data_IF_665029614592
#
_entry.id   IF_665029614592
#
_cell.length_a   1.000
_cell.length_b   1.000
_cell.length_c   1.000
_cell.angle_alpha   90.00
_cell.angle_beta   90.00
_cell.angle_gamma   90.00
#
_symmetry.space_group_name_H-M   'P 1'
#
loop_
_entity.id
_entity.type
_entity.pdbx_description
1 polymer ?
#
# COMPACT_ATOMS: atom_id res chain seq x y z
N UNK A 1 9.23 12.04 13.26
CA UNK A 1 9.34 12.55 12.02
C UNK A 1 8.11 12.44 11.13
N UNK A 2 7.82 13.60 10.67
CA UNK A 2 6.72 14.05 10.45
C UNK A 2 5.81 12.83 9.50
N UNK A 3 4.76 12.50 9.07
CA UNK A 3 3.94 11.47 8.14
C UNK A 3 3.27 12.59 7.19
N UNK A 4 3.12 11.80 5.90
CA UNK A 4 2.25 12.05 4.86
C UNK A 4 0.63 12.35 5.42
N UNK A 5 0.19 11.74 6.88
CA UNK A 5 -0.90 11.47 6.93
C UNK A 5 -1.03 12.43 8.45
N UNK A 6 0.20 12.72 8.81
CA UNK A 6 0.32 13.96 10.01
C UNK A 6 0.03 15.12 9.01
N UNK A 7 0.62 15.74 8.36
CA UNK A 7 -0.06 16.72 7.42
C UNK A 7 -1.27 16.79 6.99
N UNK A 8 -1.86 15.64 6.49
CA UNK A 8 -2.70 15.94 6.05
C UNK A 8 -4.16 15.67 7.29
N UNK A 9 -3.71 14.97 8.19
CA UNK A 9 -4.73 15.80 9.41
C UNK A 9 -5.00 17.34 9.61
N UNK A 10 -3.49 17.49 9.43
CA UNK A 10 -3.50 18.71 10.54
C UNK A 10 -3.61 19.80 9.55
N UNK A 11 -3.60 19.93 7.89
CA UNK A 11 -4.36 20.76 6.95
C UNK A 11 -6.28 20.81 7.45
N UNK A 12 -6.65 19.63 7.27
CA UNK A 12 -7.74 19.09 7.84
C UNK A 12 -8.68 20.06 9.12
N UNK A 13 -7.91 19.88 9.86
CA UNK A 13 -8.17 20.43 11.40
C UNK A 13 -8.12 21.83 11.32
N UNK A 14 -7.38 22.55 10.35
CA UNK A 14 -7.48 24.22 9.86
C UNK A 14 -9.00 24.61 9.28
N UNK A 15 -9.45 23.67 9.04
CA UNK A 15 -11.08 23.79 8.38
C UNK A 15 -11.68 23.87 9.54
N UNK A 16 -12.34 24.92 9.72
CA UNK A 16 -13.66 25.15 10.59
C UNK A 16 -14.34 23.80 10.92
N UNK A 17 -15.09 23.46 11.89
CA UNK A 17 -15.79 21.97 12.20
C UNK A 17 -17.40 22.28 11.24
N UNK A 18 -18.01 23.44 11.53
CA UNK A 18 -18.82 23.17 10.54
C UNK A 18 -18.43 23.55 9.18
N UNK A 19 -17.66 23.65 9.05
CA UNK A 19 -17.19 24.11 7.29
C UNK A 19 -16.99 22.48 6.53
N UNK A 20 -16.48 21.82 7.80
CA UNK A 20 -15.93 20.33 7.31
C UNK A 20 -17.12 19.35 7.35
N UNK A 21 -17.89 19.94 8.19
CA UNK A 21 -19.32 18.69 8.33
C UNK A 21 -20.10 18.75 6.91
N UNK A 22 -20.25 20.36 6.28
CA UNK A 22 -20.68 21.10 5.47
C UNK A 22 -20.61 20.50 3.94
N UNK A 23 -19.23 20.11 3.90
CA UNK A 23 -18.08 19.52 2.78
C UNK A 23 -18.51 18.25 2.76
N UNK A 24 -18.22 17.03 4.05
CA UNK A 24 -19.18 15.57 3.90
C UNK A 24 -20.27 15.57 3.38
N UNK A 25 -21.45 16.46 4.06
CA UNK A 25 -22.84 16.45 3.19
C UNK A 25 -23.06 17.24 1.97
N UNK A 26 -21.95 18.11 1.91
CA UNK A 26 -22.65 18.60 0.49
C UNK A 26 -21.46 19.27 -0.46
N UNK A 27 -20.24 18.45 -0.77
CA UNK A 27 -18.87 19.27 -1.07
C UNK A 27 -18.80 20.10 -2.13
N UNK A 28 -19.99 20.75 -3.22
CA UNK A 28 -20.35 21.95 -3.58
C UNK A 28 -19.94 22.91 -2.56
N UNK A 29 -21.24 22.87 -1.94
CA UNK A 29 -21.19 24.04 -0.98
C UNK A 29 -20.83 24.08 0.16
N UNK A 30 -20.12 22.77 0.66
CA UNK A 30 -18.92 23.42 1.80
C UNK A 30 -17.76 24.03 0.68
N UNK A 31 -17.30 23.36 -0.38
CA UNK A 31 -16.10 24.46 -1.16
C UNK A 31 -16.36 25.68 -0.80
N UNK A 32 -17.33 26.11 -1.44
CA UNK A 32 -17.72 27.46 -1.90
C UNK A 32 -18.10 28.25 -0.36
N UNK A 33 -17.86 27.50 0.50
CA UNK A 33 -17.81 27.92 2.17
C UNK A 33 -16.76 28.28 2.63
N UNK A 34 -15.67 27.56 1.78
CA UNK A 34 -14.21 28.23 1.92
C UNK A 34 -14.02 29.75 1.17
N UNK A 35 -14.84 30.53 0.13
CA UNK A 35 -14.35 31.04 -0.77
C UNK A 35 -14.08 31.08 -1.80
N UNK A 36 -14.25 29.54 -2.43
CA UNK A 36 -13.53 28.74 -3.47
C UNK A 36 -15.48 28.79 -4.54
N UNK A 37 -14.58 29.43 -5.87
CA UNK A 37 -15.93 29.44 -6.51
C UNK A 37 -15.25 27.68 -7.21
N UNK A 38 -16.96 26.86 -7.60
CA UNK A 38 -17.37 25.36 -8.41
C UNK A 38 -17.29 26.06 -9.79
N UNK A 39 -17.11 25.22 -10.83
CA UNK A 39 -16.93 25.66 -11.79
C UNK A 39 -17.39 23.85 -12.82
N UNK A 40 -18.35 23.43 -13.24
CA UNK A 40 -18.43 22.75 -14.24
C UNK A 40 -18.10 22.62 -15.35
N UNK A 41 -17.18 22.06 -16.34
CA UNK A 41 -16.89 22.17 -17.42
C UNK A 41 -16.97 21.34 -17.79
N UNK A 42 -18.05 20.85 -18.60
CA UNK A 42 -18.12 18.97 -19.72
C UNK A 42 -17.26 19.16 -20.64
N UNK A 43 -16.22 20.08 -21.26
CA UNK A 43 -14.99 20.08 -22.32
C UNK A 43 -14.08 19.35 -21.55
N UNK A 44 -13.91 19.49 -20.41
CA UNK A 44 -12.32 18.85 -19.81
C UNK A 44 -12.19 17.38 -19.90
N UNK A 45 -13.47 16.72 -20.24
CA UNK A 45 -13.69 15.24 -20.80
C UNK A 45 -12.79 15.19 -22.36
N UNK A 46 -12.78 16.46 -22.77
CA UNK A 46 -12.26 16.02 -24.38
C UNK A 46 -10.25 16.11 -23.96
N UNK A 47 -10.15 15.11 -23.93
CA UNK A 47 -8.20 14.86 -24.32
C UNK A 47 -7.17 16.03 -25.13
N UNK A 48 -6.40 16.18 -24.02
CA UNK A 48 -5.25 16.74 -24.67
C UNK A 48 -4.09 15.44 -24.88
N UNK A 49 -3.47 15.58 -26.06
CA UNK A 49 -2.78 14.65 -27.15
C UNK A 49 -1.55 13.59 -25.53
N UNK A 50 -1.01 14.17 -24.55
CA UNK A 50 -0.08 13.43 -23.61
C UNK A 50 -0.82 12.97 -23.25
N UNK A 51 -1.44 11.50 -22.62
CA UNK A 51 -2.08 11.07 -21.86
C UNK A 51 -2.38 11.15 -20.37
N UNK A 52 -3.20 11.13 -20.34
CA UNK A 52 -4.31 11.31 -19.13
C UNK A 52 -5.80 12.09 -19.50
N UNK A 53 -6.67 11.38 -18.66
CA UNK A 53 -7.98 12.08 -18.89
C UNK A 53 -7.94 12.85 -17.43
N UNK A 54 -8.05 14.14 -17.37
CA UNK A 54 -8.48 15.36 -16.76
C UNK A 54 -9.64 15.88 -15.85
N UNK A 55 -10.44 14.97 -14.82
CA UNK A 55 -11.29 15.15 -14.35
C UNK A 55 -11.30 16.07 -13.77
N UNK A 56 -10.38 16.88 -13.19
CA UNK A 56 -10.51 18.09 -12.46
C UNK A 56 -9.29 18.90 -12.73
N UNK A 57 -9.57 20.36 -12.24
CA UNK A 57 -8.17 21.47 -12.34
C UNK A 57 -8.76 22.37 -11.20
N UNK A 58 -7.70 22.70 -10.66
CA UNK A 58 -7.62 23.84 -9.62
C UNK A 58 -6.51 25.22 -10.19
N UNK A 59 -7.05 26.32 -9.50
CA UNK A 59 -6.54 27.43 -9.65
C UNK A 59 -5.95 28.45 -8.23
N UNK A 60 -5.28 28.28 -7.76
CA UNK A 60 -5.59 28.88 -5.95
C UNK A 60 -5.47 30.05 -6.35
N UNK A 61 -4.53 30.65 -7.29
CA UNK A 61 -4.89 32.37 -7.44
C UNK A 61 -5.88 32.82 -7.75
N UNK A 62 -7.36 31.93 -8.44
CA UNK A 62 -8.09 32.29 -8.92
C UNK A 62 -9.50 32.09 -7.75
N UNK A 63 -8.89 31.09 -6.61
CA UNK A 63 -10.01 30.44 -6.02
C UNK A 63 -11.08 29.47 -6.62
N UNK A 64 -10.71 28.94 -7.64
CA UNK A 64 -11.35 28.57 -8.27
C UNK A 64 -10.71 26.83 -8.96
N UNK A 65 -11.84 25.77 -8.59
CA UNK A 65 -11.55 24.87 -9.28
C UNK A 65 -12.84 24.42 -10.13
N UNK A 66 -12.41 23.74 -11.21
CA UNK A 66 -13.34 23.24 -12.39
C UNK A 66 -13.36 21.63 -12.74
N UNK A 67 -14.19 21.20 -12.69
CA UNK A 67 -14.61 19.82 -12.29
C UNK A 67 -15.12 19.15 -13.85
N UNK A 68 -14.93 17.87 -14.35
CA UNK A 68 -16.00 17.04 -14.88
C UNK A 68 -16.92 16.77 -14.32
N UNK A 69 -18.37 17.09 -15.07
CA UNK A 69 -19.64 16.06 -14.32
C UNK A 69 -19.62 14.83 -14.71
N UNK A 70 -19.42 13.98 -13.76
CA UNK A 70 -20.20 12.53 -13.68
C UNK A 70 -21.58 12.25 -13.04
N UNK A 71 -22.61 12.26 -13.80
CA UNK A 71 -23.86 12.14 -13.44
C UNK A 71 -24.06 10.68 -12.89
N UNK A 72 -24.82 10.87 -11.78
CA UNK A 72 -25.07 8.74 -10.73
C UNK A 72 -23.82 8.18 -10.73
N UNK A 73 -22.95 9.54 -9.84
CA UNK A 73 -21.15 8.60 -9.39
C UNK A 73 -20.85 10.14 -8.37
N UNK A 74 -20.33 9.30 -7.42
CA UNK A 74 -19.82 10.22 -6.46
C UNK A 74 -18.46 10.52 -6.63
N UNK A 75 -18.02 10.07 -7.54
CA UNK A 75 -16.31 10.40 -8.68
C UNK A 75 -15.82 11.78 -8.37
N UNK A 76 -17.28 13.06 -8.70
CA UNK A 76 -17.17 14.01 -8.72
C UNK A 76 -16.54 14.88 -7.35
N UNK A 77 -17.15 14.09 -6.22
CA UNK A 77 -17.02 14.61 -5.27
C UNK A 77 -15.30 14.19 -4.88
N UNK A 78 -15.01 13.28 -4.82
CA UNK A 78 -13.58 13.48 -4.40
C UNK A 78 -12.65 14.24 -5.24
N UNK A 79 -12.88 14.14 -6.43
CA UNK A 79 -12.14 14.72 -7.81
C UNK A 79 -11.97 16.32 -7.10
N UNK A 80 -13.68 17.15 -7.07
CA UNK A 80 -13.24 18.12 -6.54
C UNK A 80 -12.61 18.47 -5.31
N UNK A 81 -12.69 17.43 -4.49
CA UNK A 81 -11.56 17.65 -2.86
C UNK A 81 -10.24 17.84 -2.82
N UNK A 82 -10.06 16.71 -4.22
CA UNK A 82 -8.38 16.39 -4.54
C UNK A 82 -8.15 17.59 -4.98
N UNK A 83 -8.73 18.48 -6.04
CA UNK A 83 -8.50 19.58 -6.19
C UNK A 83 -8.36 20.49 -5.40
N UNK A 84 -9.00 20.46 -3.86
CA UNK A 84 -9.27 21.51 -2.91
C UNK A 84 -8.09 21.19 -2.26
N UNK A 85 -8.02 19.85 -2.42
CA UNK A 85 -6.66 19.39 -1.23
C UNK A 85 -5.08 19.99 -2.04
N UNK A 86 -5.03 20.24 -3.47
CA UNK A 86 -3.78 20.77 -4.03
C UNK A 86 -3.46 22.46 -3.41
N UNK A 87 -4.77 23.21 -3.69
CA UNK A 87 -4.75 24.85 -2.96
C UNK A 87 -4.23 24.82 -1.76
N UNK A 88 -5.06 23.80 -0.46
CA UNK A 88 -4.72 23.54 0.21
C UNK A 88 -3.17 23.33 1.15
N UNK A 89 -2.63 22.46 0.40
CA UNK A 89 -1.06 21.71 0.52
C UNK A 89 -0.28 22.87 -0.18
N UNK A 90 -0.73 24.13 -0.98
CA UNK A 90 0.33 25.02 -1.59
C UNK A 90 0.39 25.98 -0.56
N UNK A 91 -0.92 26.19 0.34
CA UNK A 91 -1.08 27.39 1.24
C UNK A 91 -0.34 26.63 2.63
N UNK A 92 0.47 25.43 2.49
CA UNK A 92 0.76 25.11 3.83
C UNK A 92 2.16 24.99 3.69
N UNK A 93 2.89 26.07 4.32
CA UNK A 93 4.92 25.85 4.40
C UNK A 93 5.26 24.54 4.81
N UNK A 94 4.74 23.90 6.04
CA UNK A 94 5.02 22.65 6.17
C UNK A 94 5.06 21.91 6.01
N UNK A 95 3.98 21.05 4.95
CA UNK A 95 3.37 20.65 3.75
C UNK A 95 4.72 20.78 2.75
N UNK A 96 4.87 21.72 2.66
CA UNK A 96 5.75 22.30 1.43
C UNK A 96 7.34 21.71 1.65
N UNK A 97 7.69 22.12 2.82
CA UNK A 97 9.03 21.99 3.45
C UNK A 97 9.38 20.35 3.39
N UNK A 98 8.50 19.43 3.92
CA UNK A 98 7.93 17.90 4.17
C UNK A 98 7.92 17.50 2.60
N UNK A 99 7.56 18.32 1.34
CA UNK A 99 6.93 17.55 0.22
C UNK A 99 8.84 17.75 -0.59
N UNK A 100 9.57 18.65 -0.37
CA UNK A 100 10.96 18.87 -0.87
C UNK A 100 11.82 18.13 -0.08
N UNK A 101 11.58 17.43 0.67
CA UNK A 101 12.78 15.92 1.31
C UNK A 101 12.28 15.02 0.71
N UNK A 102 11.29 14.88 -0.30
CA UNK A 102 10.77 13.40 -0.61
C UNK A 102 11.55 12.74 -1.96
N UNK A 103 11.58 11.97 -2.72
CA UNK A 103 12.65 11.22 -3.84
C UNK A 103 11.75 11.29 -4.81
N UNK A 104 10.35 11.29 -4.61
CA UNK A 104 9.49 12.24 -5.96
C UNK A 104 8.44 12.86 -5.02
N UNK A 105 8.58 14.30 -5.31
CA UNK A 105 7.65 15.20 -4.19
C UNK A 105 6.25 15.60 -5.42
N UNK A 106 5.88 15.41 -6.57
CA UNK A 106 5.07 15.47 -7.42
C UNK A 106 4.02 13.99 -7.00
N UNK A 107 4.73 12.63 -7.27
CA UNK A 107 3.82 11.91 -6.46
C UNK A 107 3.59 11.73 -5.19
N UNK A 108 3.87 12.42 -4.43
CA UNK A 108 4.07 12.71 -2.80
C UNK A 108 2.68 13.87 -2.70
N UNK A 109 2.67 14.55 -2.93
CA UNK A 109 1.70 15.68 -3.36
C UNK A 109 0.35 14.95 -3.87
N UNK A 110 0.11 14.37 -5.01
CA UNK A 110 -0.85 13.84 -5.72
C UNK A 110 -1.86 12.46 -3.92
N UNK A 111 -0.71 12.08 -3.79
CA UNK A 111 -0.96 11.38 -2.43
C UNK A 111 -1.61 11.58 -1.46
N UNK A 112 -0.76 13.18 -0.96
CA UNK A 112 -1.30 13.86 -0.05
C UNK A 112 -2.67 14.18 -0.35
N UNK A 113 -2.82 14.63 -1.53
CA UNK A 113 -4.08 15.34 -1.72
C UNK A 113 -5.24 14.22 -1.66
N UNK A 114 -5.01 13.51 -2.37
CA UNK A 114 -5.71 11.89 -2.09
C UNK A 114 -6.22 11.68 -0.74
N UNK A 115 -5.29 11.83 0.63
CA UNK A 115 -5.42 11.54 2.08
C UNK A 115 -6.59 13.02 2.57
N UNK A 116 -5.86 14.08 1.77
CA UNK A 116 -6.89 14.95 2.38
C UNK A 116 -8.77 14.90 1.99
N UNK A 117 -8.59 14.59 0.45
CA UNK A 117 -9.70 14.58 0.00
C UNK A 117 -10.50 13.89 0.67
N UNK A 118 -10.02 12.71 1.09
CA UNK A 118 -10.64 11.33 1.47
C UNK A 118 -11.30 11.55 2.69
N UNK A 119 -10.38 12.50 3.80
CA UNK A 119 -10.72 12.72 5.36
C UNK A 119 -11.65 14.20 5.39
N UNK A 120 -12.22 14.84 4.47
CA UNK A 120 -12.97 15.95 4.20
C UNK A 120 -14.19 14.95 4.36
N UNK A 121 -14.19 14.12 2.94
CA UNK A 121 -15.40 13.20 2.62
C UNK A 121 -16.06 12.48 3.60
N UNK A 122 -14.92 11.76 3.83
CA UNK A 122 -15.62 11.03 5.51
C UNK A 122 -14.14 11.58 6.33
N UNK A 123 -15.37 11.90 7.50
CA UNK A 123 -14.84 12.86 8.93
C UNK A 123 -14.36 11.83 9.51
N UNK A 124 -13.57 11.75 10.33
CA UNK A 124 -13.00 10.87 11.44
C UNK A 124 -13.94 10.40 12.42
N UNK A 125 -15.18 11.73 12.68
CA UNK A 125 -16.13 11.11 13.53
C UNK A 125 -16.92 10.06 12.83
N UNK A 126 -17.55 10.10 11.60
CA UNK A 126 -17.96 8.84 10.58
C UNK A 126 -17.57 7.88 10.69
N UNK A 127 -15.73 7.93 10.62
CA UNK A 127 -15.03 6.74 10.96
C UNK A 127 -15.36 5.51 12.23
N UNK A 128 -15.31 6.71 13.43
CA UNK A 128 -15.56 6.45 14.49
C UNK A 128 -16.69 5.62 14.73
N UNK A 129 -18.10 6.15 13.72
CA UNK A 129 -19.12 5.74 14.54
C UNK A 129 -19.22 4.44 13.26
N UNK A 130 -18.85 4.08 12.43
CA UNK A 130 -18.93 3.17 11.81
C UNK A 130 -18.05 1.81 12.10
N UNK A 131 -17.08 2.01 12.29
CA UNK A 131 -15.61 0.87 12.84
C UNK A 131 -16.28 0.87 13.98
N UNK A 132 -15.92 1.90 14.85
CA UNK A 132 -16.13 1.53 16.74
C UNK A 132 -15.15 1.25 17.34
N UNK A 133 -14.97 0.51 18.28
CA UNK A 133 -13.73 0.09 18.73
C UNK A 133 -13.41 -1.17 18.40
N UNK A 134 -14.07 -2.00 17.24
CA UNK A 134 -13.63 -3.11 16.84
C UNK A 134 -12.35 -3.21 15.70
N UNK A 135 -12.67 -4.26 15.30
CA UNK A 135 -11.22 -4.63 14.41
C UNK A 135 -12.04 -4.50 12.99
N UNK A 136 -10.95 -3.36 11.96
CA UNK A 136 -11.46 -2.86 11.12
C UNK A 136 -11.96 -4.09 10.26
N UNK A 137 -12.82 -4.05 9.60
CA UNK A 137 -13.04 -5.27 7.97
C UNK A 137 -13.51 -4.52 6.97
N UNK A 138 -14.15 -5.40 6.39
CA UNK A 138 -14.72 -5.45 4.96
C UNK A 138 -16.37 -5.26 4.70
N UNK A 139 -16.68 -5.47 6.08
CA UNK A 139 -18.24 -4.69 6.11
C UNK A 139 -18.26 -3.36 6.45
N UNK A 140 -17.38 -2.87 7.06
CA UNK A 140 -16.84 -1.44 7.22
C UNK A 140 -17.16 -0.28 6.30
N UNK A 141 -16.30 -0.91 4.97
CA UNK A 141 -16.28 -0.20 4.21
C UNK A 141 -17.65 -0.22 3.12
N UNK A 142 -17.92 -1.82 2.83
CA UNK A 142 -19.35 -1.66 2.29
C UNK A 142 -20.26 -0.48 3.23
N UNK A 143 -20.63 -0.85 4.70
CA UNK A 143 -21.24 0.53 5.12
C UNK A 143 -21.41 1.54 4.71
N UNK A 144 -19.80 2.30 5.04
CA UNK A 144 -18.94 3.72 4.69
C UNK A 144 -19.49 3.87 2.96
N UNK A 145 -19.89 3.60 2.01
CA UNK A 145 -19.55 3.29 0.92
C UNK A 145 -21.24 3.95 0.55
N UNK A 146 -21.85 3.05 1.19
CA UNK A 146 -23.58 3.38 1.33
C UNK A 146 -23.91 4.14 2.08
N UNK A 147 -23.63 4.94 3.55
CA UNK A 147 -24.17 6.08 4.19
C UNK A 147 -23.17 7.22 3.66
N UNK A 148 -22.27 7.01 2.93
CA UNK A 148 -21.69 8.24 2.95
C UNK A 148 -21.59 9.16 1.21
N UNK A 149 -21.47 10.51 1.19
CA UNK A 149 -21.15 10.74 0.12
C UNK A 149 -19.61 10.96 -0.73
N UNK A 150 -19.46 10.14 -0.07
CA UNK A 150 -17.76 9.69 -0.91
C UNK A 150 -18.05 8.60 -1.90
N UNK A 151 -17.24 8.55 -2.98
CA UNK A 151 -16.80 7.37 -3.61
C UNK A 151 -16.21 6.57 -3.14
N UNK A 152 -16.26 4.80 -3.63
CA UNK A 152 -15.76 3.56 -3.28
C UNK A 152 -14.16 4.05 -2.72
N UNK A 153 -13.22 4.55 -3.60
CA UNK A 153 -12.08 4.86 -3.74
C UNK A 153 -12.11 5.57 -2.73
N UNK A 154 -12.68 6.62 -2.20
CA UNK A 154 -12.29 7.61 -0.95
C UNK A 154 -12.38 6.96 0.09
N UNK A 155 -13.48 6.22 0.35
CA UNK A 155 -14.04 5.35 1.57
C UNK A 155 -13.22 4.60 1.51
N UNK A 156 -11.88 3.60 0.92
CA UNK A 156 -10.97 2.83 0.87
C UNK A 156 -9.83 3.53 1.45
N UNK A 157 -9.36 4.45 1.44
CA UNK A 157 -8.84 5.38 1.31
C UNK A 157 -8.51 5.90 2.94
N UNK A 158 -9.78 6.46 3.51
CA UNK A 158 -10.39 7.03 4.00
C UNK A 158 -9.68 5.69 5.53
N UNK A 159 -10.90 4.52 5.08
CA UNK A 159 -10.76 2.83 5.81
C UNK A 159 -8.89 2.82 5.99
N UNK A 160 -8.31 2.93 4.66
CA UNK A 160 -7.11 2.32 5.02
C UNK A 160 -6.00 3.03 6.30
N UNK A 161 -6.29 4.57 6.66
CA UNK A 161 -5.93 5.37 7.76
C UNK A 161 -5.82 4.38 9.04
N UNK A 162 -7.08 3.56 9.25
CA UNK A 162 -7.15 3.24 10.52
C UNK A 162 -5.73 1.51 10.67
N UNK A 163 -5.50 1.30 9.70
CA UNK A 163 -4.46 -0.21 9.66
C UNK A 163 -3.25 0.71 9.79
N UNK A 164 -2.46 -0.57 10.53
CA UNK A 164 -1.17 -0.37 10.52
C UNK A 164 -0.34 -0.59 9.90
N UNK A 165 -0.58 -1.95 9.07
CA UNK A 165 0.01 -2.26 8.19
C UNK A 165 -0.84 -3.53 7.07
N UNK A 166 -1.22 -2.70 5.87
CA UNK A 166 -2.25 -3.71 5.02
C UNK A 166 -2.47 -2.84 3.73
N UNK A 167 -3.68 -3.19 3.17
CA UNK A 167 -4.60 -2.77 2.23
C UNK A 167 -5.49 -2.83 2.39
N UNK A 168 -6.74 -2.10 1.74
CA UNK A 168 -8.08 -1.65 1.20
C UNK A 168 -7.99 -1.78 0.07
N UNK A 169 -9.10 -2.39 -0.59
CA UNK A 169 -9.68 -2.80 -1.83
C UNK A 169 -10.76 -3.28 -2.03
N UNK A 170 -10.62 -2.63 -3.57
CA UNK A 170 -12.11 -2.67 -4.18
C UNK A 170 -12.00 -3.71 -5.89
N UNK A 171 -12.70 -4.65 -5.64
CA UNK A 171 -12.58 -5.56 -7.09
C UNK A 171 -13.67 -5.96 -7.79
N UNK A 172 -13.70 -5.56 -9.09
CA UNK A 172 -14.80 -5.64 -10.13
C UNK A 172 -14.83 -7.49 -10.18
N UNK A 173 -15.94 -7.87 -10.09
CA UNK A 173 -16.61 -9.24 -9.80
C UNK A 173 -16.74 -9.59 -11.25
N UNK A 174 -17.35 -8.67 -12.19
CA UNK A 174 -17.39 -9.02 -13.54
C UNK A 174 -15.73 -9.32 -14.38
N UNK A 175 -15.04 -8.53 -13.54
CA UNK A 175 -13.43 -8.62 -14.89
C UNK A 175 -12.35 -8.95 -13.57
N UNK A 176 -12.61 -9.51 -12.70
CA UNK A 176 -11.94 -10.00 -11.46
C UNK A 176 -10.29 -8.92 -11.43
N UNK A 177 -10.72 -7.81 -11.58
CA UNK A 177 -9.49 -6.56 -11.51
C UNK A 177 -10.08 -5.87 -10.33
N UNK A 178 -8.48 -5.54 -9.73
CA UNK A 178 -8.44 -4.69 -8.81
C UNK A 178 -8.71 -3.40 -9.28
N UNK A 179 -10.13 -2.60 -8.65
CA UNK A 179 -10.50 -1.42 -9.58
C UNK A 179 -9.92 0.01 -8.59
N UNK A 180 -9.81 -0.63 -7.33
CA UNK A 180 -9.08 0.16 -6.40
C UNK A 180 -8.48 -0.25 -5.17
N UNK A 181 -7.27 -0.04 -4.65
CA UNK A 181 -6.65 -0.05 -3.89
C UNK A 181 -5.78 1.39 -2.83
N UNK A 182 -6.10 0.82 -1.88
CA UNK A 182 -5.52 1.97 -0.54
C UNK A 182 -4.83 1.42 0.10
N UNK A 183 -3.24 1.75 0.51
CA UNK A 183 -1.99 1.18 1.08
C UNK A 183 -1.77 1.76 2.57
N UNK A 184 -1.67 1.42 3.67
CA UNK A 184 -1.28 1.54 4.78
C UNK A 184 0.31 0.56 4.96
N UNK A 185 1.57 1.36 5.26
CA UNK A 185 3.03 1.02 5.85
C UNK A 185 3.80 0.57 5.01
N UNK A 186 4.93 0.81 5.27
CA UNK A 186 6.27 0.39 4.10
C UNK A 186 6.70 -0.82 3.93
N UNK A 187 6.41 -1.59 4.96
CA UNK A 187 6.69 -3.50 5.20
C UNK A 187 5.61 -4.06 3.78
N UNK A 188 5.06 -3.35 3.09
CA UNK A 188 4.20 -4.30 2.06
C UNK A 188 5.24 -4.26 0.56
N UNK A 189 5.60 -5.68 0.41
CA UNK A 189 6.48 -6.22 -0.66
C UNK A 189 5.48 -6.61 -1.91
N UNK A 190 4.26 -7.29 -1.52
CA UNK A 190 3.44 -7.73 -2.65
C UNK A 190 2.03 -7.27 -2.00
N UNK A 191 1.08 -6.34 -2.99
CA UNK A 191 -0.54 -6.25 -2.62
C UNK A 191 -1.66 -5.60 -3.79
N UNK A 192 -2.58 -5.66 -3.71
CA UNK A 192 -3.78 -5.61 -4.83
C UNK A 192 -3.75 -4.39 -5.40
N UNK A 193 -2.65 -4.07 -6.48
CA UNK A 193 -2.60 -2.76 -7.07
C UNK A 193 -3.33 -2.86 -8.11
N UNK A 194 -3.94 -1.87 -8.06
CA UNK A 194 -5.45 -1.37 -9.05
C UNK A 194 -4.47 -1.56 -10.43
N UNK A 195 -5.60 -2.23 -11.39
CA UNK A 195 -5.53 -2.42 -12.73
C UNK A 195 -4.94 -4.17 -12.87
N UNK A 196 -4.37 -4.54 -11.78
CA UNK A 196 -3.99 -5.90 -11.61
C UNK A 196 -5.37 -7.04 -11.32
N UNK A 197 -5.34 -8.16 -11.88
CA UNK A 197 -5.81 -9.52 -11.59
C UNK A 197 -5.96 -9.59 -10.00
N UNK A 198 -7.22 -10.34 -9.63
CA UNK A 198 -6.72 -11.28 -8.65
C UNK A 198 -6.35 -12.67 -9.03
N UNK A 199 -5.11 -13.09 -8.21
CA UNK A 199 -5.04 -14.27 -7.97
C UNK A 199 -5.55 -15.50 -8.62
N UNK A 200 -5.35 -16.18 -9.26
CA UNK A 200 -6.01 -17.48 -9.97
C UNK A 200 -5.76 -18.35 -9.04
N UNK A 201 -7.29 -18.80 -8.43
CA UNK A 201 -6.98 -19.36 -7.19
C UNK A 201 -7.38 -18.88 -5.46
N UNK A 202 -7.59 -17.64 -6.10
CA UNK A 202 -7.36 -16.86 -4.47
C UNK A 202 -8.68 -16.88 -3.98
N UNK A 203 -9.36 -17.40 -3.11
CA UNK A 203 -10.19 -17.52 -1.88
C UNK A 203 -11.79 -16.57 -2.57
N UNK A 204 -11.33 -15.35 -2.84
CA UNK A 204 -11.83 -13.97 -2.87
C UNK A 204 -12.85 -14.32 -4.48
N UNK A 205 -12.57 -15.21 -5.41
CA UNK A 205 -12.67 -15.27 -6.97
C UNK A 205 -14.58 -15.94 -6.38
N UNK A 206 -13.79 -16.86 -5.37
CA UNK A 206 -15.37 -17.85 -5.29
C UNK A 206 -16.31 -17.18 -4.08
N UNK A 207 -16.08 -16.29 -3.92
CA UNK A 207 -16.91 -15.50 -2.86
C UNK A 207 -18.58 -15.03 -3.59
N UNK A 208 -19.55 -15.60 -2.93
CA UNK A 208 -20.73 -15.91 -3.65
C UNK A 208 -21.31 -14.60 -3.08
N UNK A 209 -22.24 -13.25 -4.23
CA UNK A 209 -22.90 -12.52 -3.20
C UNK A 209 -23.37 -12.05 -2.33
N UNK A 210 -23.47 -11.42 -1.47
CA UNK A 210 -24.12 -11.23 -0.08
C UNK A 210 -23.19 -11.94 1.01
N UNK A 211 -22.51 -12.75 0.43
CA UNK A 211 -21.29 -13.62 1.66
C UNK A 211 -20.60 -12.64 2.11
N UNK A 212 -19.62 -12.77 3.31
CA UNK A 212 -18.75 -12.18 3.63
C UNK A 212 -17.63 -13.47 4.21
N UNK A 213 -16.37 -13.04 4.50
CA UNK A 213 -15.57 -14.26 4.88
C UNK A 213 -14.15 -13.60 5.51
N UNK A 214 -14.31 -14.21 6.51
CA UNK A 214 -12.63 -13.35 7.14
C UNK A 214 -12.08 -14.90 7.57
N UNK A 215 -10.45 -14.71 6.84
CA UNK A 215 -9.78 -15.90 6.35
C UNK A 215 -7.91 -15.50 6.68
N UNK A 216 -7.12 -16.51 6.55
CA UNK A 216 -5.57 -16.55 6.15
C UNK A 216 -5.34 -16.22 4.58
N UNK A 217 -5.41 -15.71 3.96
CA UNK A 217 -4.77 -15.51 2.42
C UNK A 217 -3.69 -15.30 1.79
N UNK A 218 -3.55 -15.21 0.65
CA UNK A 218 -2.20 -14.42 -0.30
C UNK A 218 -2.63 -13.35 -0.98
N UNK A 219 -1.48 -12.06 -1.57
CA UNK A 219 -1.74 -11.90 -2.43
C UNK A 219 0.14 -12.22 -3.62
N UNK A 220 -0.74 -12.46 -4.76
CA UNK A 220 0.45 -12.58 -6.00
C UNK A 220 0.37 -11.11 -6.79
N UNK A 221 1.85 -11.10 -7.22
CA UNK A 221 2.38 -9.85 -8.09
C UNK A 221 2.18 -11.03 -9.44
N UNK A 222 2.47 -9.87 -9.96
CA UNK A 222 3.00 -10.57 -11.59
C UNK A 222 4.19 -11.17 -11.97
N UNK A 223 4.63 -11.36 -10.98
CA UNK A 223 6.21 -11.73 -11.12
C UNK A 223 6.22 -12.73 -9.73
N UNK A 224 4.85 -13.59 -9.39
CA UNK A 224 4.47 -14.57 -8.40
C UNK A 224 5.43 -14.34 -7.25
N UNK A 225 5.87 -12.80 -6.76
CA UNK A 225 5.97 -12.88 -5.48
C UNK A 225 5.15 -13.42 -4.57
N UNK A 226 5.19 -13.30 -3.22
CA UNK A 226 3.95 -14.20 -2.98
C UNK A 226 3.83 -13.39 -1.62
N UNK A 227 2.70 -12.41 -0.53
CA UNK A 227 2.52 -12.21 0.65
C UNK A 227 1.60 -12.47 1.07
N UNK A 228 1.84 -12.92 2.59
CA UNK A 228 0.54 -13.85 3.14
C UNK A 228 -0.48 -12.73 3.91
N UNK A 229 -1.46 -12.56 3.53
CA UNK A 229 -2.50 -11.42 4.62
C UNK A 229 -3.48 -12.24 5.48
N UNK A 230 -3.86 -11.62 6.36
CA UNK A 230 -5.53 -11.64 7.25
C UNK A 230 -6.27 -11.12 6.38
N UNK A 231 -7.08 -11.72 5.87
CA UNK A 231 -8.38 -10.63 4.74
C UNK A 231 -9.16 -11.07 4.92
N UNK A 232 -10.22 -9.81 5.32
CA UNK A 232 -11.35 -9.20 5.66
C UNK A 232 -12.14 -9.06 4.29
N UNK A 233 -13.42 -9.91 3.66
CA UNK A 233 -13.87 -9.20 2.17
C UNK A 233 -15.53 -9.84 2.64
N UNK A 234 -16.28 -8.73 1.56
CA UNK A 234 -17.32 -9.22 1.64
C UNK A 234 -17.86 -8.91 0.05
N UNK A 235 -18.71 -9.75 -0.41
CA UNK A 235 -19.24 -9.22 -2.02
C UNK A 235 -20.42 -9.00 -1.76
N UNK A 236 -20.64 -7.90 -2.98
CA UNK A 236 -22.23 -7.57 -3.72
C UNK A 236 -21.83 -8.23 -4.91
N UNK A 237 -23.23 -7.79 -5.29
CA UNK A 237 -23.64 -8.46 -7.16
C UNK A 237 -22.28 -7.85 -7.84
N UNK A 238 -21.69 -6.61 -7.86
CA UNK A 238 -20.56 -5.82 -8.58
C UNK A 238 -19.62 -5.97 -7.82
N UNK A 239 -19.12 -5.91 -7.10
CA UNK A 239 -17.66 -5.36 -6.04
C UNK A 239 -17.66 -6.68 -5.39
N UNK A 240 -16.07 -7.09 -4.68
CA UNK A 240 -16.02 -7.36 -3.89
C UNK A 240 -15.15 -6.46 -2.79
N UNK A 241 -15.31 -5.80 -1.93
CA UNK A 241 -14.41 -4.87 -0.67
C UNK A 241 -13.75 -6.11 -0.10
N UNK A 242 -12.50 -5.34 0.14
CA UNK A 242 -11.39 -6.75 1.37
C UNK A 242 -10.54 -5.37 1.82
N UNK A 243 -10.21 -6.29 2.87
CA UNK A 243 -8.98 -5.54 3.84
C UNK A 243 -8.34 -6.60 3.99
N UNK A 244 -6.88 -6.40 3.39
CA UNK A 244 -5.79 -7.13 3.97
C UNK A 244 -5.25 -6.66 4.94
N UNK A 245 -4.59 -7.28 5.58
CA UNK A 245 -3.71 -7.21 7.02
C UNK A 245 -2.70 -7.72 6.68
N UNK A 246 -1.89 -7.46 7.37
CA UNK A 246 -0.37 -8.16 7.84
C UNK A 246 -0.74 -9.12 9.21
N UNK A 247 -1.36 -8.06 10.11
CA UNK A 247 -1.12 -8.79 11.49
C UNK A 247 -2.97 -9.14 11.17
N UNK A 248 -2.93 -10.62 12.45
CA UNK A 248 -4.11 -11.14 12.71
C UNK A 248 -5.76 -10.41 13.19
N UNK A 249 -5.80 -9.15 12.99
CA UNK A 249 -7.27 -8.75 13.06
C UNK A 249 -8.26 -8.94 13.86
N UNK A 250 -8.44 -9.91 13.49
CA UNK A 250 -9.92 -11.29 13.60
C UNK A 250 -9.50 -12.39 14.21
N UNK A 251 -8.52 -12.48 14.93
CA UNK A 251 -8.15 -13.75 15.43
C UNK A 251 -8.67 -14.66 14.71
N UNK A 252 -8.39 -15.14 12.99
CA UNK A 252 -8.58 -16.50 11.80
C UNK A 252 -7.86 -17.61 12.61
N UNK A 253 -6.36 -16.99 13.34
CA UNK A 253 -5.50 -18.12 13.61
C UNK A 253 -5.97 -18.40 15.35
N UNK A 254 -6.85 -19.33 15.49
CA UNK A 254 -7.57 -19.44 16.62
C UNK A 254 -6.86 -20.62 17.30
N UNK A 255 -5.64 -20.12 17.92
CA UNK A 255 -4.49 -20.75 18.86
C UNK A 255 -3.90 -19.85 19.76
N UNK A 256 -4.73 -19.23 20.90
CA UNK A 256 -3.92 -18.86 21.87
C UNK A 256 -3.05 -19.55 23.04
N UNK A 257 -2.43 -20.42 22.40
CA UNK A 257 -0.92 -20.76 23.08
C UNK A 257 -0.43 -19.59 23.20
N UNK A 258 -0.21 -18.88 23.97
CA UNK A 258 0.84 -17.53 24.04
C UNK A 258 1.95 -17.52 22.73
N UNK A 259 1.22 -16.66 22.26
CA UNK A 259 2.48 -15.99 21.31
C UNK A 259 3.34 -15.03 22.60
N UNK A 260 4.36 -15.51 22.69
CA UNK A 260 5.49 -14.39 23.44
C UNK A 260 5.24 -13.16 22.29
N UNK A 261 5.56 -12.25 22.73
CA UNK A 261 5.54 -11.04 22.08
C UNK A 261 6.44 -11.11 20.93
N UNK A 262 6.57 -11.21 19.62
CA UNK A 262 7.39 -11.84 18.38
C UNK A 262 8.66 -11.54 19.65
N UNK A 263 9.24 -13.02 19.41
CA UNK A 263 10.69 -13.00 20.34
C UNK A 263 11.48 -12.05 19.47
N UNK A 264 12.23 -10.70 20.61
CA UNK A 264 12.93 -9.67 19.42
C UNK A 264 13.93 -10.89 18.76
N UNK A 265 14.14 -10.91 17.44
CA UNK A 265 14.42 -11.66 16.75
C UNK A 265 15.88 -11.97 17.42
N UNK A 266 16.32 -13.16 18.23
CA UNK A 266 17.28 -13.78 18.54
C UNK A 266 18.56 -14.04 17.77
N UNK A 267 17.34 -13.88 15.86
CA UNK A 267 18.77 -13.62 14.36
C UNK A 267 20.10 -12.56 14.83
N UNK A 268 21.15 -13.46 15.00
CA UNK A 268 22.12 -12.75 15.32
C UNK A 268 22.47 -11.42 14.87
N UNK A 269 22.68 -10.59 14.88
CA UNK A 269 23.08 -9.05 14.50
C UNK A 269 24.59 -8.81 14.84
N UNK A 270 25.04 -9.14 13.31
CA UNK A 270 26.68 -9.26 13.30
C UNK A 270 27.27 -8.51 12.28
N UNK A 271 28.07 -7.44 12.21
CA UNK A 271 29.05 -6.72 11.41
C UNK A 271 30.06 -8.13 10.80
N UNK A 272 29.61 -8.10 9.40
CA UNK A 272 30.34 -9.38 8.52
C UNK A 272 31.35 -8.83 7.82
N UNK A 273 32.29 -9.43 6.85
CA UNK A 273 33.20 -8.83 6.05
C UNK A 273 32.87 -9.52 5.24
N UNK A 274 32.55 -9.80 4.09
CA UNK A 274 32.27 -10.98 3.11
C UNK A 274 33.20 -10.61 2.05
N UNK A 275 33.97 -11.51 1.01
CA UNK A 275 35.08 -11.50 0.35
C UNK A 275 34.45 -10.74 -0.98
N UNK A 276 32.70 -10.84 -1.56
CA UNK A 276 33.06 -9.71 -2.41
C UNK A 276 32.63 -8.76 -2.33
N UNK A 277 32.92 -7.68 -1.52
CA UNK A 277 33.20 -6.44 -0.82
C UNK A 277 32.15 -5.91 0.13
N UNK A 278 31.24 -6.87 0.30
CA UNK A 278 30.26 -6.29 1.41
C UNK A 278 31.15 -6.18 3.11
N UNK A 279 31.10 -4.94 3.35
CA UNK A 279 31.19 -4.87 4.87
C UNK A 279 30.03 -4.08 5.57
N UNK A 280 29.41 -4.67 6.39
CA UNK A 280 27.92 -3.95 7.14
C UNK A 280 27.12 -4.89 7.83
N UNK A 281 26.41 -4.28 8.49
CA UNK A 281 25.41 -5.05 9.93
C UNK A 281 24.50 -6.07 9.33
N UNK A 282 24.88 -7.38 9.55
CA UNK A 282 23.74 -8.18 8.77
C UNK A 282 22.66 -8.92 9.86
N UNK A 283 21.70 -9.24 9.76
CA UNK A 283 20.66 -10.00 10.38
C UNK A 283 20.31 -11.21 10.08
N UNK A 284 20.76 -12.42 10.50
CA UNK A 284 20.09 -13.32 10.16
C UNK A 284 20.46 -14.51 10.98
N UNK A 285 19.92 -15.55 10.68
CA UNK A 285 20.35 -17.11 11.01
C UNK A 285 21.86 -17.70 10.34
N UNK A 286 22.72 -18.09 11.71
CA UNK A 286 23.89 -18.26 10.83
C UNK A 286 23.84 -19.74 10.05
N UNK A 287 24.43 -20.08 8.86
CA UNK A 287 24.21 -21.30 8.35
C UNK A 287 24.90 -22.37 9.20
N UNK A 288 23.80 -23.66 9.36
CA UNK A 288 23.70 -24.16 10.54
C UNK A 288 25.30 -25.38 10.14
N UNK A 289 26.06 -25.59 8.84
CA UNK A 289 27.04 -26.02 9.40
C UNK A 289 28.56 -25.25 9.70
N UNK A 290 28.84 -24.07 9.02
CA UNK A 290 29.69 -22.61 9.45
C UNK A 290 29.34 -22.30 10.49
N UNK A 291 28.47 -21.90 10.73
CA UNK A 291 27.99 -21.16 11.91
C UNK A 291 27.91 -19.18 11.47
N UNK A 292 28.29 -18.89 10.10
CA UNK A 292 28.36 -17.81 9.79
C UNK A 292 27.11 -17.64 8.97
N UNK A 293 26.76 -16.05 9.63
CA UNK A 293 25.55 -15.31 8.51
C UNK A 293 25.64 -15.32 7.18
N UNK A 294 25.10 -15.63 6.44
CA UNK A 294 24.73 -15.15 4.66
C UNK A 294 25.00 -13.72 4.32
N UNK A 295 25.92 -13.49 3.40
CA UNK A 295 25.92 -12.29 2.76
C UNK A 295 24.56 -11.71 1.93
N UNK A 296 24.71 -10.68 2.57
CA UNK A 296 23.09 -10.05 1.56
C UNK A 296 23.52 -9.52 0.30
N UNK A 297 24.55 -9.15 -0.04
CA UNK A 297 25.24 -9.06 -1.52
C UNK A 297 25.14 -10.44 -2.61
N UNK A 298 26.09 -11.07 -1.57
CA UNK A 298 26.08 -12.64 -2.46
C UNK A 298 25.26 -13.78 -2.01
N UNK A 299 24.73 -13.86 -1.75
CA UNK A 299 24.03 -15.04 -0.59
C UNK A 299 24.51 -15.85 -0.02
N UNK A 300 25.63 -16.05 -0.27
CA UNK A 300 26.69 -17.38 0.21
C UNK A 300 27.11 -17.26 1.76
N UNK A 301 26.83 -18.26 2.25
CA UNK A 301 27.50 -18.46 3.91
C UNK A 301 29.28 -19.08 3.07
N UNK A 302 30.12 -19.48 4.33
CA UNK A 302 31.38 -20.09 4.25
C UNK A 302 31.48 -21.82 3.40
N UNK A 303 30.45 -22.01 3.66
CA UNK A 303 30.48 -23.19 3.37
C UNK A 303 30.04 -23.53 1.64
N UNK A 304 28.98 -22.17 0.72
CA UNK A 304 28.97 -22.51 0.27
C UNK A 304 29.86 -21.55 -1.02
N UNK A 305 30.91 -20.55 -0.30
CA UNK A 305 31.91 -19.89 -0.98
C UNK A 305 32.93 -20.99 -1.26
N UNK A 306 32.89 -22.44 -0.01
CA UNK A 306 34.14 -22.94 -0.26
C UNK A 306 33.49 -24.30 -1.38
N UNK A 307 32.09 -24.48 -1.07
CA UNK A 307 32.04 -25.23 -2.51
C UNK A 307 32.40 -24.78 -3.82
N UNK A 308 32.02 -23.74 -3.74
CA UNK A 308 32.11 -22.75 -5.16
C UNK A 308 33.56 -22.64 -5.75
N UNK A 309 34.48 -23.10 -5.02
CA UNK A 309 35.88 -22.65 -4.59
C UNK A 309 36.55 -24.39 -5.27
N UNK A 310 35.60 -25.11 -5.21
CA UNK A 310 35.88 -26.68 -5.10
C UNK A 310 35.79 -26.63 -6.91
N UNK A 311 36.06 -27.99 -7.52
CA UNK A 311 35.88 -28.23 -8.65
C UNK A 311 36.63 -29.69 -8.83
N UNK A 312 35.73 -30.71 -9.71
CA UNK A 312 35.91 -32.26 -9.67
C UNK A 312 37.27 -32.49 -10.25
N UNK A 313 37.91 -33.07 -10.21
CA UNK A 313 38.83 -33.38 -10.99
C UNK A 313 38.62 -34.76 -12.05
N UNK A 314 38.90 -34.36 -12.81
CA UNK A 314 38.66 -35.40 -14.15
C UNK A 314 39.15 -36.87 -13.98
N UNK A 315 40.43 -36.94 -13.08
CA UNK A 315 40.73 -38.58 -13.14
C UNK A 315 39.79 -39.27 -11.95
N UNK A 316 40.47 -38.49 -10.70
CA UNK A 316 40.14 -39.11 -9.28
C UNK A 316 38.64 -38.75 -8.86
N UNK A 317 37.70 -37.95 -9.87
CA UNK A 317 36.33 -37.23 -9.01
C UNK A 317 36.30 -36.76 -7.54
N UNK A 318 37.45 -36.50 -7.34
CA UNK A 318 37.31 -36.02 -5.85
C UNK A 318 37.27 -34.18 -6.17
N UNK A 319 36.96 -33.95 -4.92
CA UNK A 319 36.22 -32.38 -4.86
C UNK A 319 37.93 -31.68 -4.89
N UNK A 320 38.33 -30.87 -5.31
CA UNK A 320 39.80 -30.58 -4.97
C UNK A 320 39.32 -28.76 -5.45
N UNK A 321 40.17 -27.84 -4.95
CA UNK A 321 39.89 -26.28 -4.85
C UNK A 321 40.66 -26.10 -6.46
N UNK A 322 39.64 -25.23 -7.24
CA UNK A 322 39.95 -24.93 -8.89
C UNK A 322 41.14 -24.57 -8.77
N UNK A 323 42.06 -23.77 -8.08
CA UNK A 323 43.49 -23.17 -8.49
C UNK A 323 44.18 -24.48 -8.05
N UNK A 324 44.52 -25.45 -7.76
CA UNK A 324 44.88 -26.89 -7.97
C UNK A 324 44.81 -27.70 -9.34
N UNK A 325 44.18 -27.27 -9.79
CA UNK A 325 43.41 -27.94 -10.84
C UNK A 325 44.42 -27.35 -12.22
N UNK A 326 45.00 -28.40 -13.10
CA UNK A 326 45.74 -27.78 -14.11
C UNK A 326 45.19 -28.94 -15.22
N UNK A 327 44.61 -28.06 -15.85
CA UNK A 327 44.07 -28.91 -17.49
C UNK A 327 42.54 -29.95 -16.73
N UNK A 328 41.89 -29.54 -15.53
CA UNK A 328 41.14 -30.23 -15.12
C UNK A 328 41.19 -31.48 -14.22
N UNK A 329 42.97 -31.71 -14.15
CA UNK A 329 43.46 -32.70 -13.05
C UNK A 329 44.21 -32.16 -12.04
N UNK A 330 44.05 -32.56 -11.29
CA UNK A 330 44.84 -32.28 -9.99
C UNK A 330 46.03 -32.48 -9.60
N UNK A 331 46.83 -31.87 -8.26
CA UNK A 331 48.36 -32.15 -8.13
C UNK A 331 48.31 -33.66 -8.26
N UNK A 332 47.18 -34.22 -7.17
CA UNK A 332 47.81 -35.73 -6.71
C UNK A 332 47.53 -37.32 -8.06
N UNK A 333 46.77 -36.29 -9.13
CA UNK A 333 46.76 -37.12 -10.60
C UNK A 333 47.75 -37.00 -11.67
N UNK A 334 48.25 -35.68 -11.35
CA UNK A 334 49.29 -35.29 -12.34
C UNK A 334 50.71 -36.35 -11.83
#
# INVERSE_FOLDING_TARGET
MSTRHTHARRIVANIAADKRALIAGNPIAGIESLGYTVVAEAALTSKRGAGGWCDGLSFAEHNTVIYAPTPGSNRQNFTLLHEVGHILVEDDDSALVWLADRDNPEREVERLCDEIASALVVPEEMLDDIVGIGPLTAMDLKTLVTVSSASGPACAIALATRLSSGAVAIIDRATEIVAHSALCGDELQVYPWRGTNVPAGHPLLRLAAGAATTTRSYWLDRWDRRQDYYVSAVATEKRIYAVFSINDLWGVDRFHGGQAPPTKSNALRREIRCRCGFRGPVTGWPCPECGHLYCPECGDCDCQRRARMQELCGSCFCLTPAVDLVGGICSGCR
#
